data_IF_314214329112
#
_entry.id   IF_314214329112
#
_cell.length_a   1.000
_cell.length_b   1.000
_cell.length_c   1.000
_cell.angle_alpha   90.00
_cell.angle_beta   90.00
_cell.angle_gamma   90.00
#
_symmetry.space_group_name_H-M   'P 1'
#
loop_
_entity.id
_entity.type
_entity.pdbx_description
1 polymer ?
#
# COMPACT_ATOMS: atom_id res chain seq x y z
N UNK A 1 4.71 -38.54 -21.57
CA UNK A 1 5.18 -37.54 -22.76
C UNK A 1 3.96 -35.97 -22.05
N UNK A 2 3.88 -35.94 -20.87
CA UNK A 2 2.51 -34.93 -20.78
C UNK A 2 3.19 -33.82 -19.68
N UNK A 3 4.52 -33.26 -19.75
CA UNK A 3 5.03 -32.62 -18.75
C UNK A 3 5.69 -30.95 -19.29
N UNK A 4 5.22 -30.62 -20.46
CA UNK A 4 6.14 -29.41 -20.68
C UNK A 4 4.92 -28.24 -21.28
N UNK A 5 3.75 -28.60 -21.36
CA UNK A 5 2.54 -27.71 -21.59
C UNK A 5 2.34 -26.32 -20.65
N UNK A 6 2.51 -26.76 -19.07
CA UNK A 6 2.51 -25.93 -18.01
C UNK A 6 2.90 -24.74 -17.93
N UNK A 7 4.38 -24.49 -18.44
CA UNK A 7 5.53 -23.52 -18.40
C UNK A 7 5.59 -22.66 -19.74
N UNK A 8 4.83 -23.17 -21.07
CA UNK A 8 4.92 -22.60 -21.78
C UNK A 8 3.90 -21.39 -21.86
N UNK A 9 2.51 -22.23 -21.25
CA UNK A 9 1.44 -20.92 -21.26
C UNK A 9 2.06 -19.79 -20.13
N UNK A 10 2.83 -20.00 -19.23
CA UNK A 10 3.05 -18.81 -18.28
C UNK A 10 3.62 -17.54 -18.66
N UNK A 11 4.96 -18.44 -19.94
CA UNK A 11 5.91 -17.43 -20.29
C UNK A 11 5.18 -16.94 -21.47
N UNK A 12 4.02 -17.35 -21.88
CA UNK A 12 3.50 -16.27 -23.37
C UNK A 12 3.01 -15.63 -22.29
N UNK A 13 2.00 -15.84 -20.87
CA UNK A 13 1.43 -14.21 -20.25
C UNK A 13 2.51 -13.29 -20.18
N UNK A 14 3.35 -13.79 -19.53
CA UNK A 14 4.67 -12.49 -19.61
C UNK A 14 5.32 -12.36 -20.76
N UNK A 15 5.24 -13.07 -21.89
CA UNK A 15 6.17 -12.59 -23.19
C UNK A 15 4.90 -11.10 -24.23
N UNK A 16 3.27 -11.80 -23.68
CA UNK A 16 2.34 -10.85 -23.95
C UNK A 16 2.34 -9.32 -23.53
N UNK A 17 3.12 -9.50 -22.57
CA UNK A 17 3.39 -7.93 -21.66
C UNK A 17 4.43 -6.96 -22.06
N UNK A 18 4.82 -7.33 -23.29
CA UNK A 18 6.18 -6.41 -23.98
C UNK A 18 5.64 -5.56 -25.44
N UNK A 19 3.97 -5.21 -25.32
CA UNK A 19 4.12 -4.68 -26.54
C UNK A 19 2.42 -3.97 -26.43
N UNK A 20 2.74 -2.42 -25.84
CA UNK A 20 1.54 -1.56 -26.65
C UNK A 20 0.53 -1.73 -26.17
N UNK A 21 0.06 -2.27 -24.70
CA UNK A 21 -1.44 -2.35 -24.39
C UNK A 21 -1.53 -1.95 -23.12
N UNK A 22 -2.46 -0.72 -23.52
CA UNK A 22 -3.39 -0.42 -22.57
C UNK A 22 -4.48 -1.64 -21.73
N UNK A 23 -4.54 -1.19 -20.27
CA UNK A 23 -4.88 -2.29 -19.50
C UNK A 23 -6.11 -2.50 -19.72
N UNK A 24 -6.32 -3.90 -20.29
CA UNK A 24 -7.83 -4.89 -20.65
C UNK A 24 -8.20 -5.43 -19.22
N UNK A 25 -9.55 -5.15 -18.89
CA UNK A 25 -10.06 -5.64 -18.02
C UNK A 25 -11.24 -6.61 -18.28
N UNK A 26 -11.13 -7.97 -17.67
CA UNK A 26 -11.81 -9.35 -17.75
C UNK A 26 -12.26 -9.80 -16.69
N UNK A 27 -13.23 -10.57 -16.94
CA UNK A 27 -13.98 -10.96 -15.82
C UNK A 27 -13.19 -12.16 -15.31
N UNK A 28 -12.28 -12.63 -14.24
CA UNK A 28 -11.88 -13.19 -13.45
C UNK A 28 -11.65 -13.43 -12.13
N UNK A 29 -11.56 -14.64 -11.86
CA UNK A 29 -11.05 -14.73 -10.13
C UNK A 29 -9.87 -13.95 -9.86
N UNK A 30 -9.60 -14.02 -7.91
CA UNK A 30 -8.23 -13.60 -7.58
C UNK A 30 -7.42 -14.82 -7.69
N UNK A 31 -6.23 -14.79 -7.56
CA UNK A 31 -5.27 -15.80 -7.62
C UNK A 31 -5.13 -17.29 -6.70
N UNK A 32 -5.27 -16.42 -5.43
CA UNK A 32 -5.82 -17.34 -3.79
C UNK A 32 -7.07 -18.27 -4.55
N UNK A 33 -7.99 -17.30 -4.87
CA UNK A 33 -9.32 -17.78 -4.93
C UNK A 33 -9.37 -19.34 -5.41
N UNK A 34 -8.66 -18.97 -6.90
CA UNK A 34 -8.64 -20.71 -7.41
C UNK A 34 -7.68 -21.14 -6.73
N UNK A 35 -6.48 -20.74 -6.22
CA UNK A 35 -5.50 -21.96 -5.39
C UNK A 35 -6.35 -22.33 -3.87
N UNK A 36 -7.23 -22.18 -4.08
CA UNK A 36 -7.92 -22.62 -2.20
C UNK A 36 -8.71 -24.19 -2.90
N UNK A 37 -8.41 -23.95 -4.09
CA UNK A 37 -9.81 -25.20 -4.85
C UNK A 37 -8.42 -26.14 -4.54
N UNK A 38 -7.21 -26.09 -4.61
CA UNK A 38 -6.28 -27.19 -4.60
C UNK A 38 -6.10 -27.40 -2.79
N UNK A 39 -6.75 -28.79 -3.00
CA UNK A 39 -6.38 -29.12 -1.39
C UNK A 39 -5.11 -29.00 -0.41
N UNK A 40 -4.13 -28.96 -1.37
CA UNK A 40 -2.70 -28.50 -0.54
C UNK A 40 -2.72 -27.64 0.12
N UNK A 41 -2.96 -26.21 -0.79
CA UNK A 41 -3.08 -24.82 -0.48
C UNK A 41 -4.55 -24.48 0.70
N UNK A 42 -5.16 -25.05 0.65
CA UNK A 42 -6.31 -25.45 1.66
C UNK A 42 -6.13 -25.42 2.97
N UNK A 43 -5.15 -26.68 2.67
CA UNK A 43 -4.68 -26.37 4.06
C UNK A 43 -3.86 -25.99 4.66
N UNK A 44 -2.56 -25.83 3.79
CA UNK A 44 -2.04 -24.09 4.02
C UNK A 44 -3.09 -23.00 5.21
N UNK A 45 -4.04 -22.71 4.22
CA UNK A 45 -5.08 -21.49 4.78
C UNK A 45 -5.12 -22.34 6.29
N UNK A 46 -5.87 -23.60 6.53
CA UNK A 46 -6.35 -23.98 7.42
C UNK A 46 -5.02 -23.95 8.82
N UNK A 47 -3.93 -24.42 8.38
CA UNK A 47 -2.50 -24.12 9.49
C UNK A 47 -2.63 -22.93 9.82
N UNK A 48 -2.92 -21.50 9.07
CA UNK A 48 -2.92 -20.33 9.59
C UNK A 48 -3.88 -19.93 10.37
N UNK A 49 -5.27 -20.83 10.46
CA UNK A 49 -6.15 -20.56 11.33
C UNK A 49 -6.27 -21.42 12.42
N UNK A 50 -5.64 -22.43 12.46
CA UNK A 50 -5.49 -23.36 13.56
C UNK A 50 -4.40 -22.74 14.93
N UNK A 51 -3.47 -21.60 13.84
CA UNK A 51 -2.52 -20.57 14.45
C UNK A 51 -3.16 -19.86 15.04
N UNK A 52 -4.02 -19.40 14.34
CA UNK A 52 -4.83 -18.14 15.41
C UNK A 52 -5.36 -18.51 16.51
N UNK A 53 -6.08 -19.58 16.29
CA UNK A 53 -7.06 -20.27 17.40
C UNK A 53 -5.70 -20.38 18.10
N UNK A 54 -4.56 -21.17 18.18
CA UNK A 54 -3.86 -21.19 18.82
C UNK A 54 -3.03 -20.23 19.64
N UNK A 55 -2.56 -18.98 18.83
CA UNK A 55 -2.42 -17.78 19.58
C UNK A 55 -3.65 -17.36 20.54
N UNK A 56 -4.81 -17.06 20.12
CA UNK A 56 -6.40 -16.49 20.84
C UNK A 56 -6.24 -17.62 21.90
N UNK A 57 -5.89 -18.84 22.15
CA UNK A 57 -6.42 -19.43 23.78
C UNK A 57 -4.99 -19.76 24.04
N UNK A 58 -4.05 -19.31 23.49
CA UNK A 58 -2.49 -19.28 24.47
C UNK A 58 -2.61 -17.20 24.89
N UNK A 59 -3.03 -16.99 24.49
CA UNK A 59 -3.46 -15.61 24.86
C UNK A 59 -4.48 -15.37 25.81
N UNK A 60 -5.19 -15.71 25.56
CA UNK A 60 -6.21 -16.29 27.10
C UNK A 60 -5.95 -16.57 28.27
N UNK A 61 -5.17 -18.13 28.12
CA UNK A 61 -4.89 -18.49 28.99
C UNK A 61 -3.73 -17.77 30.16
N UNK A 62 -2.64 -17.11 29.49
CA UNK A 62 -1.52 -16.62 29.78
C UNK A 62 -1.72 -14.92 30.18
N UNK A 63 -3.45 -13.97 30.14
CA UNK A 63 -3.86 -13.15 30.27
C UNK A 63 -4.49 -14.13 31.83
N UNK A 64 -5.29 -14.79 32.16
CA UNK A 64 -6.06 -14.85 33.38
C UNK A 64 -4.92 -15.87 34.00
N UNK A 65 -3.85 -16.35 33.91
CA UNK A 65 -2.71 -16.90 35.14
C UNK A 65 -2.22 -15.43 35.64
N UNK A 66 -1.29 -15.07 34.83
CA UNK A 66 -0.39 -13.51 34.74
C UNK A 66 -1.14 -12.69 35.32
N UNK A 67 -2.20 -11.74 35.26
CA UNK A 67 -2.99 -10.63 34.77
C UNK A 67 -4.05 -10.64 35.22
N UNK A 68 -4.77 -11.68 35.79
CA UNK A 68 -6.32 -11.55 36.74
C UNK A 68 -7.09 -11.22 35.48
N UNK A 69 -6.90 -10.69 34.01
CA UNK A 69 -7.67 -9.96 33.16
C UNK A 69 -7.49 -10.51 31.66
N UNK A 70 -8.87 -10.67 31.14
CA UNK A 70 -8.39 -11.59 29.88
C UNK A 70 -8.68 -10.16 29.17
N UNK A 71 -7.34 -9.75 28.38
CA UNK A 71 -8.04 -8.56 27.30
C UNK A 71 -7.77 -8.78 26.17
N UNK A 72 -7.93 -9.76 25.96
CA UNK A 72 -8.05 -10.48 24.19
C UNK A 72 -7.45 -10.29 23.01
N UNK A 73 -6.45 -9.11 23.40
CA UNK A 73 -5.76 -8.30 22.56
C UNK A 73 -6.98 -6.85 22.15
N UNK A 74 -7.46 -7.09 22.46
CA UNK A 74 -8.36 -5.90 22.04
C UNK A 74 -7.90 -4.92 22.28
N UNK A 75 -7.26 -4.39 23.38
CA UNK A 75 -6.58 -3.21 23.51
C UNK A 75 -6.00 -2.38 23.11
N UNK A 76 -4.77 -3.29 21.81
CA UNK A 76 -3.96 -2.59 21.23
C UNK A 76 -4.97 -2.35 19.83
N UNK A 77 -5.63 -2.90 19.60
CA UNK A 77 -6.67 -2.98 18.15
C UNK A 77 -7.50 -1.36 18.52
N UNK A 78 -7.90 -1.50 19.79
CA UNK A 78 -8.67 -0.07 20.18
C UNK A 78 -7.35 1.33 20.39
N UNK A 79 -6.56 1.04 20.99
CA UNK A 79 -5.59 2.37 20.75
C UNK A 79 -5.37 2.92 19.33
N UNK A 80 -4.92 1.47 18.66
CA UNK A 80 -4.25 1.71 17.31
C UNK A 80 -5.67 2.35 16.63
N UNK A 81 -6.71 1.98 16.65
CA UNK A 81 -7.91 2.79 16.25
C UNK A 81 -8.80 4.06 16.47
N UNK A 82 -8.02 4.64 17.70
CA UNK A 82 -8.31 5.73 18.14
C UNK A 82 -9.05 6.99 17.55
N UNK A 83 -9.85 7.73 17.83
CA UNK A 83 -10.36 8.63 17.20
C UNK A 83 -11.04 8.37 15.81
N UNK A 84 -11.96 7.58 15.93
CA UNK A 84 -12.43 7.06 14.01
C UNK A 84 -13.15 7.78 14.12
N UNK A 85 -14.21 8.73 14.39
CA UNK A 85 -14.94 9.95 14.20
C UNK A 85 -14.25 10.86 13.88
N UNK A 86 -12.60 11.31 13.69
CA UNK A 86 -12.35 12.08 12.81
C UNK A 86 -11.87 11.22 11.70
N UNK A 87 -11.63 10.13 11.35
CA UNK A 87 -11.17 9.73 10.23
C UNK A 87 -12.04 9.25 9.45
N UNK A 88 -13.37 9.51 9.94
CA UNK A 88 -14.76 9.29 9.05
C UNK A 88 -15.06 10.51 8.74
N UNK A 89 -14.58 11.72 9.37
CA UNK A 89 -15.16 13.18 9.07
C UNK A 89 -14.28 13.16 7.76
N UNK A 90 -12.64 13.25 7.88
CA UNK A 90 -11.54 13.01 6.95
C UNK A 90 -12.13 12.47 5.75
N UNK A 91 -12.23 11.28 5.88
CA UNK A 91 -12.71 10.70 4.40
C UNK A 91 -14.06 11.10 3.89
N UNK A 92 -15.14 11.45 4.67
CA UNK A 92 -16.19 12.45 4.17
C UNK A 92 -15.59 13.79 3.52
N UNK A 93 -14.69 14.57 3.85
CA UNK A 93 -13.91 15.48 3.20
C UNK A 93 -13.29 15.03 2.24
N UNK A 94 -12.64 14.63 2.00
CA UNK A 94 -11.84 13.81 0.80
C UNK A 94 -13.06 13.17 -0.30
N UNK A 95 -14.28 12.06 -0.04
CA UNK A 95 -14.88 12.14 -0.97
C UNK A 95 -15.54 13.51 -1.24
N UNK A 96 -16.03 14.53 -0.63
CA UNK A 96 -16.62 15.73 -1.26
C UNK A 96 -15.73 16.24 -1.89
N UNK A 97 -14.29 16.77 -1.34
CA UNK A 97 -13.48 17.38 -2.57
C UNK A 97 -13.23 16.04 -3.60
N UNK A 98 -13.45 15.27 -3.58
CA UNK A 98 -12.99 13.98 -5.18
C UNK A 98 -14.18 14.47 -6.01
N UNK A 99 -15.24 14.28 -5.24
CA UNK A 99 -16.83 14.60 -6.08
C UNK A 99 -16.67 16.01 -7.03
N UNK A 100 -16.30 17.32 -5.92
CA UNK A 100 -15.71 19.08 -6.69
C UNK A 100 -15.00 18.40 -7.77
N UNK A 101 -13.90 18.01 -7.04
CA UNK A 101 -13.08 17.97 -8.53
C UNK A 101 -13.44 17.31 -9.95
N UNK A 102 -14.01 16.60 -9.99
CA UNK A 102 -15.16 15.79 -11.19
C UNK A 102 -15.58 17.44 -11.91
N UNK A 103 -17.15 17.61 -10.91
CA UNK A 103 -17.34 19.46 -11.91
C UNK A 103 -16.61 20.03 -11.86
N UNK A 104 -15.57 20.30 -11.56
CA UNK A 104 -14.36 21.58 -11.75
C UNK A 104 -13.96 21.29 -13.76
N UNK A 105 -13.49 19.83 -13.05
CA UNK A 105 -12.78 19.11 -14.33
C UNK A 105 -13.72 19.26 -15.89
N UNK A 106 -15.73 18.69 -15.37
CA UNK A 106 -16.34 18.84 -16.41
C UNK A 106 -16.22 20.36 -16.69
N UNK A 107 -17.03 21.54 -16.03
CA UNK A 107 -16.56 22.88 -16.39
C UNK A 107 -15.59 23.05 -17.04
N UNK A 108 -14.41 22.71 -16.59
CA UNK A 108 -12.95 22.89 -17.49
C UNK A 108 -13.27 22.09 -19.03
N UNK A 109 -13.70 21.09 -19.34
CA UNK A 109 -13.68 20.68 -20.11
C UNK A 109 -15.02 21.08 -21.23
N UNK A 110 -16.30 21.57 -20.71
CA UNK A 110 -17.04 22.18 -21.46
C UNK A 110 -16.66 24.09 -21.86
N UNK A 111 -15.64 24.36 -20.96
CA UNK A 111 -15.19 25.56 -21.76
C UNK A 111 -14.30 25.82 -22.56
N UNK A 112 -13.73 24.66 -22.74
CA UNK A 112 -12.67 24.88 -23.45
C UNK A 112 -13.22 24.90 -25.23
N UNK A 113 -14.63 24.49 -25.35
CA UNK A 113 -14.83 24.64 -26.62
C UNK A 113 -15.24 25.98 -27.30
N UNK A 114 -15.48 27.41 -26.19
CA UNK A 114 -15.54 28.37 -26.28
C UNK A 114 -13.88 29.26 -26.74
N UNK A 115 -13.13 28.56 -26.64
CA UNK A 115 -11.68 29.01 -26.78
C UNK A 115 -11.35 28.68 -28.46
N UNK A 116 -11.27 29.08 -29.35
CA UNK A 116 -10.81 28.77 -30.64
C UNK A 116 -9.03 28.90 -30.93
N UNK A 117 -9.07 29.96 -29.96
CA UNK A 117 -7.66 30.44 -30.55
C UNK A 117 -6.69 29.54 -29.83
N UNK A 118 -5.40 28.92 -30.19
CA UNK A 118 -4.64 28.78 -29.58
C UNK A 118 -3.56 29.20 -28.26
N UNK A 119 -3.54 30.20 -28.04
CA UNK A 119 -2.83 30.90 -26.95
C UNK A 119 -4.09 30.52 -25.72
N UNK A 120 -5.59 31.28 -26.15
CA UNK A 120 -6.35 31.21 -25.24
C UNK A 120 -6.56 30.27 -24.14
N UNK A 121 -6.94 28.67 -25.54
CA UNK A 121 -6.54 27.30 -24.84
C UNK A 121 -5.21 27.11 -23.99
N UNK A 122 -4.40 27.47 -24.58
CA UNK A 122 -2.91 26.87 -23.75
C UNK A 122 -3.30 27.66 -22.06
N UNK A 123 -3.42 28.58 -22.19
CA UNK A 123 -4.08 29.61 -21.12
C UNK A 123 -5.16 29.33 -20.00
N UNK A 124 -6.07 28.89 -20.54
CA UNK A 124 -6.99 27.79 -19.94
C UNK A 124 -6.79 26.59 -19.51
N UNK A 125 -5.72 25.96 -20.28
CA UNK A 125 -5.47 24.20 -20.19
C UNK A 125 -4.16 24.44 -18.46
N UNK A 126 -3.13 25.58 -18.91
CA UNK A 126 -2.73 25.93 -17.23
C UNK A 126 -3.27 26.68 -16.39
N UNK A 127 -4.30 27.50 -16.32
CA UNK A 127 -5.63 27.50 -15.70
C UNK A 127 -5.50 25.95 -14.75
N UNK A 128 -6.38 25.50 -15.57
CA UNK A 128 -6.68 23.88 -14.96
C UNK A 128 -5.49 23.14 -14.25
N UNK A 129 -4.80 22.97 -14.90
CA UNK A 129 -3.88 22.71 -14.13
C UNK A 129 -3.21 22.57 -13.13
N UNK A 130 -2.92 23.91 -13.02
CA UNK A 130 -2.47 24.78 -11.54
C UNK A 130 -3.61 24.59 -10.75
N UNK A 131 -5.18 24.79 -10.81
CA UNK A 131 -5.91 24.30 -10.14
C UNK A 131 -6.01 22.75 -9.38
N UNK A 132 -5.70 21.64 -10.79
CA UNK A 132 -5.39 20.48 -10.13
C UNK A 132 -3.86 19.90 -8.83
N UNK A 133 -3.11 21.04 -9.22
CA UNK A 133 -1.91 20.87 -8.72
C UNK A 133 -1.95 21.56 -7.38
N UNK A 134 -2.97 22.85 -6.94
CA UNK A 134 -3.20 23.03 -6.12
C UNK A 134 -4.01 22.11 -5.16
N UNK A 135 -4.99 21.63 -5.98
CA UNK A 135 -5.70 20.47 -5.60
C UNK A 135 -4.98 18.94 -4.54
N UNK A 136 -3.60 18.88 -5.60
CA UNK A 136 -3.18 17.98 -4.63
C UNK A 136 -1.97 18.35 -3.54
N UNK A 137 -1.23 19.44 -3.77
CA UNK A 137 -0.87 19.93 -2.17
C UNK A 137 -1.94 20.42 -1.54
N UNK A 138 -2.79 20.88 -1.44
CA UNK A 138 -3.99 21.03 -0.44
C UNK A 138 -4.15 19.69 0.22
N UNK A 139 -4.42 18.76 -0.45
CA UNK A 139 -4.54 17.48 0.05
C UNK A 139 -3.30 17.13 0.85
N UNK A 140 -2.38 17.11 0.47
CA UNK A 140 -1.15 16.55 1.30
C UNK A 140 -0.76 17.18 2.55
N UNK A 141 -1.42 18.68 2.37
CA UNK A 141 -0.65 19.77 3.66
C UNK A 141 -1.52 19.57 4.80
N UNK A 142 -3.11 19.72 4.23
CA UNK A 142 -4.48 19.87 5.23
C UNK A 142 -4.22 17.95 5.82
N UNK A 143 -3.97 17.20 5.12
CA UNK A 143 -4.13 16.01 5.61
C UNK A 143 -2.76 15.57 6.92
N UNK A 144 -1.76 15.76 6.43
CA UNK A 144 -0.50 15.77 7.34
C UNK A 144 -0.62 16.72 8.61
N UNK A 145 -1.24 18.16 8.48
CA UNK A 145 -1.60 18.66 9.46
C UNK A 145 -2.75 18.43 10.51
N UNK A 146 -3.35 17.93 9.97
CA UNK A 146 -4.92 17.39 10.60
C UNK A 146 -4.30 15.70 11.23
N UNK A 147 -3.54 15.11 10.53
CA UNK A 147 -3.21 14.02 11.44
C UNK A 147 -1.87 14.52 12.58
N UNK A 148 -0.78 15.33 12.67
CA UNK A 148 -0.21 15.69 13.40
C UNK A 148 -0.88 16.43 14.53
N UNK A 149 -1.74 17.45 13.74
CA UNK A 149 -2.48 18.00 15.52
C UNK A 149 -3.38 17.38 16.29
N UNK A 150 -4.07 16.54 15.30
CA UNK A 150 -5.09 15.15 16.62
C UNK A 150 -4.26 14.66 16.67
N UNK A 151 -3.37 14.12 16.89
CA UNK A 151 -2.54 13.16 16.75
C UNK A 151 -3.24 11.86 17.01
N UNK A 152 -2.97 11.11 15.58
CA UNK A 152 -4.13 10.10 15.61
C UNK A 152 -2.98 8.81 15.72
N UNK A 153 -3.59 8.07 16.49
CA UNK A 153 -3.09 6.84 16.50
C UNK A 153 -2.56 6.14 15.15
N UNK A 154 -1.80 5.40 15.41
CA UNK A 154 -0.95 4.83 14.07
C UNK A 154 -2.00 4.09 12.83
N UNK A 155 -3.01 3.19 13.26
CA UNK A 155 -3.83 2.50 12.60
C UNK A 155 -4.85 3.15 11.88
N UNK A 156 -5.31 4.60 12.82
CA UNK A 156 -5.95 5.80 12.27
C UNK A 156 -5.50 6.30 11.21
N UNK A 157 -4.23 6.95 10.88
CA UNK A 157 -3.43 7.73 10.82
C UNK A 157 -3.56 7.17 9.59
N UNK A 158 -2.83 5.85 9.30
CA UNK A 158 -2.67 5.00 8.25
C UNK A 158 -4.00 5.03 7.04
N UNK A 159 -5.13 4.65 7.96
CA UNK A 159 -6.63 4.73 7.39
C UNK A 159 -6.33 5.97 6.20
N UNK A 160 -6.48 7.12 7.28
CA UNK A 160 -6.52 8.36 6.22
C UNK A 160 -5.52 9.10 5.27
N UNK A 161 -4.35 8.24 5.19
CA UNK A 161 -3.08 8.34 4.75
C UNK A 161 -3.14 7.81 3.75
N UNK A 162 -3.65 6.50 3.32
CA UNK A 162 -3.67 5.92 2.60
C UNK A 162 -5.10 5.77 1.48
N UNK A 163 -6.09 6.30 2.27
CA UNK A 163 -7.20 6.81 1.62
C UNK A 163 -6.81 8.18 0.60
N UNK A 164 -6.27 9.16 1.37
CA UNK A 164 -5.91 10.51 0.46
C UNK A 164 -4.81 10.06 -0.44
N UNK A 165 -3.91 9.18 -0.70
CA UNK A 165 -3.32 8.54 -1.62
C UNK A 165 -4.17 8.00 -2.67
N UNK A 166 -4.88 7.16 -2.24
CA UNK A 166 -5.72 6.51 -3.60
C UNK A 166 -6.91 7.04 -3.86
N UNK A 167 -7.62 7.92 -3.31
CA UNK A 167 -8.12 9.22 -3.83
C UNK A 167 -7.31 9.96 -5.15
N UNK A 168 -6.04 10.06 -4.76
CA UNK A 168 -5.27 11.15 -5.74
C UNK A 168 -5.08 10.65 -6.95
N UNK A 169 -4.87 9.22 -6.48
CA UNK A 169 -4.00 8.46 -7.72
C UNK A 169 -5.32 8.41 -8.27
N UNK A 170 -6.55 8.42 -8.13
CA UNK A 170 -7.88 8.00 -8.75
C UNK A 170 -8.07 9.47 -9.95
N UNK A 171 -8.13 10.59 -9.00
CA UNK A 171 -8.30 11.39 -9.68
C UNK A 171 -7.42 11.82 -11.04
N UNK A 172 -5.88 11.19 -10.28
CA UNK A 172 -4.92 11.84 -11.46
C UNK A 172 -5.62 10.54 -12.67
N UNK A 173 -5.81 9.23 -12.40
CA UNK A 173 -6.35 8.08 -13.30
C UNK A 173 -7.49 8.98 -14.54
N UNK A 174 -8.33 9.74 -13.55
CA UNK A 174 -9.54 10.02 -14.25
C UNK A 174 -9.52 10.90 -15.21
N UNK A 175 -8.59 12.38 -15.14
CA UNK A 175 -8.15 13.31 -15.72
C UNK A 175 -7.25 12.56 -17.00
N UNK A 176 -6.10 12.15 -16.17
CA UNK A 176 -5.41 11.72 -17.25
C UNK A 176 -5.85 10.95 -18.47
N UNK A 177 -7.02 10.01 -18.31
CA UNK A 177 -7.55 9.25 -19.59
C UNK A 177 -9.13 9.58 -19.93
N UNK A 178 -9.35 11.12 -19.11
CA UNK A 178 -10.46 11.75 -20.48
C UNK A 178 -9.97 12.74 -20.58
N UNK A 179 -8.96 14.03 -20.54
CA UNK A 179 -8.15 14.59 -20.92
C UNK A 179 -7.55 14.30 -22.63
N UNK A 180 -7.91 14.90 -23.89
CA UNK A 180 -7.21 14.70 -25.07
C UNK A 180 -5.88 14.72 -24.93
N UNK A 181 -5.56 13.76 -25.99
CA UNK A 181 -3.85 13.22 -25.75
C UNK A 181 -3.53 14.40 -27.17
N UNK A 182 -4.02 14.77 -28.18
CA UNK A 182 -3.76 16.26 -28.79
C UNK A 182 -5.15 17.13 -28.37
N UNK A 183 -4.44 17.91 -27.79
CA UNK A 183 -5.48 19.04 -27.51
C UNK A 183 -6.07 19.74 -28.64
N UNK A 184 -5.74 19.95 -29.82
CA UNK A 184 -6.42 20.31 -30.68
C UNK A 184 -6.94 19.99 -31.76
N UNK A 185 -7.23 18.27 -31.55
CA UNK A 185 -7.95 17.88 -32.57
C UNK A 185 -8.83 16.79 -31.88
N UNK A 186 -8.67 16.44 -30.52
CA UNK A 186 -9.69 15.82 -29.96
C UNK A 186 -10.53 16.67 -29.05
N UNK A 187 -11.44 16.73 -28.65
CA UNK A 187 -12.68 17.22 -27.79
C UNK A 187 -12.43 16.21 -26.65
N UNK A 188 -12.30 16.97 -25.23
CA UNK A 188 -12.32 16.27 -23.84
C UNK A 188 -13.53 15.88 -23.62
N UNK A 189 -13.62 13.98 -23.40
CA UNK A 189 -14.29 13.26 -22.90
C UNK A 189 -15.23 13.78 -21.33
N UNK A 190 -16.52 14.22 -21.60
CA UNK A 190 -17.27 14.55 -20.32
C UNK A 190 -17.98 13.09 -19.57
N UNK A 191 -17.51 11.80 -18.66
CA UNK A 191 -17.95 11.05 -18.40
C UNK A 191 -18.98 11.17 -17.98
N UNK A 192 -19.92 10.35 -17.39
CA UNK A 192 -21.25 11.00 -16.49
C UNK A 192 -20.57 10.23 -14.94
N UNK A 193 -21.42 11.05 -14.27
CA UNK A 193 -20.72 11.29 -12.58
C UNK A 193 -21.21 9.99 -11.80
N UNK A 194 -22.51 9.32 -12.27
CA UNK A 194 -22.44 7.91 -11.76
C UNK A 194 -21.19 6.47 -12.28
N UNK A 195 -20.53 6.93 -13.44
CA UNK A 195 -19.49 6.16 -13.64
C UNK A 195 -18.17 6.56 -12.69
N UNK A 196 -17.90 7.93 -12.81
CA UNK A 196 -17.21 8.69 -12.01
C UNK A 196 -17.20 7.77 -10.40
N UNK A 197 -18.46 8.31 -9.91
CA UNK A 197 -18.34 7.85 -8.27
C UNK A 197 -18.46 5.86 -8.49
N UNK A 198 -18.72 5.20 -9.81
CA UNK A 198 -18.84 3.73 -9.68
C UNK A 198 -17.07 3.51 -9.04
N UNK A 199 -16.46 4.34 -10.38
CA UNK A 199 -15.08 3.98 -10.46
C UNK A 199 -13.99 4.79 -9.00
N UNK A 200 -14.73 5.51 -7.90
CA UNK A 200 -14.13 5.66 -6.58
C UNK A 200 -13.99 4.70 -5.73
N UNK A 201 -14.99 3.46 -5.88
CA UNK A 201 -15.39 2.76 -4.92
C UNK A 201 -14.67 0.57 -5.55
N UNK A 202 -14.63 0.64 -7.06
CA UNK A 202 -13.65 -0.25 -7.24
C UNK A 202 -12.57 -0.25 -7.19
N UNK A 203 -12.13 -1.64 -6.77
CA UNK A 203 -10.54 -2.07 -6.23
C UNK A 203 -9.87 -1.99 -7.43
N UNK A 204 -9.63 -0.83 -8.17
CA UNK A 204 -8.54 -0.42 -9.13
C UNK A 204 -8.66 1.21 -9.54
N UNK A 205 -7.47 1.19 -9.98
CA UNK A 205 -6.73 2.44 -9.88
C UNK A 205 -6.50 2.91 -10.78
N UNK A 206 -7.07 2.49 -12.27
CA UNK A 206 -6.95 3.04 -13.45
C UNK A 206 -8.41 2.66 -14.07
N UNK A 207 -9.27 4.47 -14.67
CA UNK A 207 -10.19 4.88 -14.87
C UNK A 207 -10.59 4.10 -16.31
N UNK A 208 -11.81 3.75 -16.60
CA UNK A 208 -12.48 3.45 -17.17
C UNK A 208 -13.87 3.45 -17.37
N UNK A 209 -14.83 3.94 -18.90
CA UNK A 209 -15.70 3.97 -18.90
C UNK A 209 -16.84 2.67 -19.06
N UNK A 210 -16.28 1.33 -18.81
CA UNK A 210 -16.94 0.48 -18.55
C UNK A 210 -15.92 -0.54 -18.20
N UNK A 211 -16.30 -1.76 -17.00
CA UNK A 211 -15.95 -2.58 -16.42
C UNK A 211 -16.88 -3.77 -16.70
N UNK A 212 -15.85 -4.67 -16.42
CA UNK A 212 -16.87 -6.22 -16.20
C UNK A 212 -17.39 -6.48 -14.57
N UNK A 213 -18.83 -6.55 -14.70
CA UNK A 213 -19.28 -6.29 -13.84
C UNK A 213 -19.71 -8.32 -13.76
N UNK A 214 -20.15 -8.83 -11.75
CA UNK A 214 -21.06 -9.81 -11.69
C UNK A 214 -22.41 -9.22 -11.74
N UNK A 215 -23.42 -10.63 -12.26
CA UNK A 215 -24.68 -9.99 -12.20
C UNK A 215 -25.49 -9.92 -10.70
N UNK A 216 -24.97 -11.04 -9.89
CA UNK A 216 -25.42 -11.30 -8.13
C UNK A 216 -24.15 -10.68 -7.13
N UNK A 217 -24.41 -10.33 -6.00
CA UNK A 217 -23.62 -10.27 -5.32
C UNK A 217 -23.77 -12.01 -4.20
N UNK A 218 -22.86 -12.45 -3.81
CA UNK A 218 -22.41 -13.39 -3.54
C UNK A 218 -22.58 -12.57 -1.71
N UNK A 219 -23.85 -12.97 -0.81
CA UNK A 219 -23.44 -12.52 0.30
C UNK A 219 -22.86 -13.19 1.54
N UNK A 220 -22.75 -14.65 1.04
CA UNK A 220 -22.34 -15.75 1.75
C UNK A 220 -20.30 -15.50 1.68
N UNK A 221 -19.86 -15.18 0.34
CA UNK A 221 -18.38 -14.88 -0.05
C UNK A 221 -18.25 -13.38 1.14
N UNK A 222 -19.18 -12.37 0.77
CA UNK A 222 -18.92 -11.29 1.58
C UNK A 222 -18.46 -11.69 3.06
N UNK A 223 -19.59 -12.24 3.45
CA UNK A 223 -19.49 -12.64 5.14
C UNK A 223 -17.98 -13.66 5.70
N UNK A 224 -17.53 -14.26 4.89
CA UNK A 224 -16.69 -15.10 4.86
C UNK A 224 -15.28 -14.19 4.73
N UNK A 225 -15.54 -12.81 3.76
CA UNK A 225 -13.99 -12.15 3.84
C UNK A 225 -14.56 -11.14 4.91
N UNK A 226 -15.36 -10.54 5.41
CA UNK A 226 -14.97 -10.12 6.62
C UNK A 226 -14.88 -10.38 7.81
N UNK A 227 -15.24 -12.11 8.10
CA UNK A 227 -14.63 -12.87 9.31
C UNK A 227 -12.80 -12.85 8.91
N UNK A 228 -12.73 -12.82 7.69
CA UNK A 228 -11.25 -13.31 7.17
C UNK A 228 -10.54 -12.07 7.82
N UNK A 229 -10.70 -10.76 7.63
CA UNK A 229 -10.24 -9.32 7.42
C UNK A 229 -10.27 -9.72 9.17
N UNK A 230 -11.40 -9.73 9.97
CA UNK A 230 -11.67 -9.52 11.56
C UNK A 230 -10.73 -10.44 12.27
N UNK A 231 -10.27 -11.37 11.57
CA UNK A 231 -9.73 -12.68 12.56
C UNK A 231 -7.74 -12.35 11.95
N UNK A 232 -7.82 -11.50 10.87
CA UNK A 232 -6.36 -11.55 10.72
C UNK A 232 -5.97 -10.01 11.00
N UNK A 233 -6.98 -9.20 11.54
CA UNK A 233 -6.64 -8.00 12.52
C UNK A 233 -6.47 -8.35 14.22
N UNK A 234 -6.35 -9.41 14.78
CA UNK A 234 -6.59 -10.01 15.72
C UNK A 234 -5.35 -10.70 15.51
N UNK A 235 -4.67 -11.95 14.43
CA UNK A 235 -3.69 -12.15 14.10
C UNK A 235 -2.74 -10.91 14.66
N UNK A 236 -2.61 -9.94 13.34
CA UNK A 236 -1.91 -9.12 13.75
C UNK A 236 -1.91 -8.38 15.22
N UNK A 237 -2.64 -7.99 16.30
CA UNK A 237 -2.96 -7.50 17.05
C UNK A 237 -1.58 -8.35 18.25
N UNK A 238 -2.08 -9.82 17.92
CA UNK A 238 -1.16 -10.93 19.13
C UNK A 238 0.34 -11.21 18.68
N UNK A 239 0.86 -10.80 17.35
CA UNK A 239 2.09 -10.98 16.59
C UNK A 239 3.13 -9.90 17.25
N UNK A 240 2.53 -8.84 17.35
CA UNK A 240 2.63 -7.59 17.35
C UNK A 240 2.91 -7.31 19.32
N UNK A 241 1.80 -7.43 20.01
CA UNK A 241 1.78 -7.69 21.53
C UNK A 241 2.98 -8.90 22.15
N UNK A 242 3.10 -9.81 21.77
CA UNK A 242 3.63 -10.91 21.83
C UNK A 242 4.48 -11.63 21.83
N UNK A 243 5.37 -11.13 20.36
CA UNK A 243 6.29 -11.18 19.96
C UNK A 243 7.23 -9.83 19.34
N UNK A 244 6.71 -8.96 18.91
CA UNK A 244 7.16 -7.66 18.81
C UNK A 244 7.75 -6.76 19.75
N UNK A 245 6.38 -6.33 20.73
CA UNK A 245 6.72 -5.71 21.42
C UNK A 245 7.65 -5.71 22.81
N UNK A 246 7.29 -7.16 23.34
CA UNK A 246 8.45 -7.66 24.05
C UNK A 246 9.88 -7.35 23.73
N UNK A 247 10.55 -7.47 23.23
CA UNK A 247 11.85 -6.95 22.37
C UNK A 247 12.09 -5.75 21.82
N UNK A 248 11.09 -4.60 21.76
CA UNK A 248 11.69 -3.25 22.06
C UNK A 248 10.95 -2.35 22.82
N UNK A 249 10.30 -2.75 23.48
CA UNK A 249 9.31 -1.66 24.26
C UNK A 249 10.06 -1.40 25.16
N UNK A 250 11.22 -1.68 26.12
CA UNK A 250 12.38 -1.37 27.10
C UNK A 250 13.17 -0.64 26.62
N UNK A 251 13.28 0.13 25.10
CA UNK A 251 13.94 0.87 24.69
C UNK A 251 13.70 2.13 25.08
N UNK A 252 14.91 3.01 25.72
CA UNK A 252 14.85 4.56 26.06
C UNK A 252 14.81 3.99 27.71
N UNK A 253 14.35 2.66 28.24
CA UNK A 253 14.08 3.00 29.91
C UNK A 253 16.00 2.55 30.26
N UNK A 254 16.31 1.63 29.57
CA UNK A 254 18.07 1.08 30.03
C UNK A 254 18.83 1.00 28.48
N UNK A 255 20.30 1.37 28.53
CA UNK A 255 21.04 0.94 27.59
C UNK A 255 20.70 0.31 26.92
N UNK A 256 20.61 0.10 25.49
CA UNK A 256 20.91 -0.86 24.50
C UNK A 256 22.18 -1.11 23.40
N UNK A 257 22.85 -2.22 23.48
CA UNK A 257 24.38 -2.51 22.97
C UNK A 257 23.89 -2.32 21.42
N UNK A 258 24.50 -1.86 20.46
CA UNK A 258 24.33 -2.01 19.04
C UNK A 258 24.12 -3.79 18.79
N UNK A 259 24.93 -4.77 19.28
CA UNK A 259 24.92 -5.94 18.90
C UNK A 259 23.33 -6.41 19.49
N UNK A 260 22.85 -5.94 20.40
CA UNK A 260 21.36 -6.40 21.15
C UNK A 260 20.53 -5.56 19.95
N UNK A 261 20.51 -4.49 19.38
CA UNK A 261 19.86 -4.23 17.84
C UNK A 261 19.96 -5.49 16.84
N UNK A 262 21.17 -5.58 16.93
CA UNK A 262 21.45 -6.66 15.23
C UNK A 262 20.49 -8.07 16.05
N UNK A 263 21.13 -8.18 17.10
CA UNK A 263 20.38 -9.77 17.29
C UNK A 263 19.05 -9.46 17.26
N UNK A 264 17.86 -8.55 18.08
CA UNK A 264 16.63 -8.37 17.65
C UNK A 264 16.28 -8.63 16.46
N UNK A 265 17.11 -7.65 15.39
CA UNK A 265 16.57 -7.89 13.62
C UNK A 265 16.49 -9.23 13.37
N UNK A 266 17.54 -10.00 13.49
CA UNK A 266 17.44 -11.25 13.13
C UNK A 266 16.65 -11.78 13.61
N UNK A 267 16.52 -12.28 14.95
CA UNK A 267 15.40 -13.15 15.84
C UNK A 267 13.62 -12.55 15.45
N UNK A 268 13.58 -10.97 15.18
CA UNK A 268 12.22 -10.85 14.36
C UNK A 268 12.09 -10.93 12.96
N UNK A 269 12.92 -12.02 12.28
CA UNK A 269 13.08 -12.64 11.52
C UNK A 269 11.45 -13.25 10.96
N UNK A 270 11.35 -13.96 11.68
CA UNK A 270 9.89 -14.76 11.51
C UNK A 270 9.00 -13.82 12.08
N UNK A 271 8.77 -12.88 12.98
CA UNK A 271 8.11 -11.90 13.44
C UNK A 271 7.63 -11.00 11.88
N UNK A 272 8.67 -10.66 11.50
CA UNK A 272 8.11 -9.71 10.00
C UNK A 272 7.34 -10.60 9.17
N UNK A 273 7.71 -11.78 9.01
CA UNK A 273 7.31 -12.95 8.00
C UNK A 273 5.69 -13.58 8.35
N UNK A 274 5.64 -13.70 9.69
CA UNK A 274 4.28 -13.01 10.53
C UNK A 274 3.62 -11.98 10.28
N UNK A 275 3.90 -10.69 10.05
CA UNK A 275 3.66 -9.37 9.64
C UNK A 275 2.93 -9.17 8.46
N UNK A 276 4.02 -9.85 7.76
CA UNK A 276 4.34 -9.46 6.13
C UNK A 276 2.72 -10.45 5.54
N UNK A 277 3.02 -11.52 5.55
CA UNK A 277 1.97 -12.50 4.92
C UNK A 277 0.46 -12.57 4.92
N UNK A 278 0.15 -12.22 6.32
CA UNK A 278 -1.40 -11.96 6.47
C UNK A 278 -1.90 -10.21 6.36
N UNK A 279 -0.53 -9.18 6.48
CA UNK A 279 -1.08 -8.38 5.66
C UNK A 279 -1.34 -7.67 4.17
N UNK A 280 -0.42 -8.51 3.70
CA UNK A 280 -0.92 -9.02 1.81
C UNK A 280 -2.06 -9.91 2.29
N UNK A 281 -2.68 -10.66 3.03
CA UNK A 281 -3.66 -11.40 2.39
C UNK A 281 -4.74 -10.22 2.89
N UNK A 282 -4.93 -9.81 3.68
CA UNK A 282 -6.13 -9.03 4.53
C UNK A 282 -5.91 -7.75 3.45
N UNK A 283 -5.06 -6.90 3.11
CA UNK A 283 -5.19 -6.01 1.93
C UNK A 283 -5.43 -5.88 0.66
N UNK A 284 -4.28 -6.87 0.26
CA UNK A 284 -4.84 -7.17 -1.32
C UNK A 284 -5.64 -8.51 -1.85
N UNK A 285 -5.55 -9.71 -1.17
CA UNK A 285 -6.68 -10.47 -0.94
C UNK A 285 -8.12 -10.65 -0.03
N UNK A 286 -8.24 -10.74 1.21
CA UNK A 286 -9.48 -10.45 1.42
C UNK A 286 -10.33 -8.95 1.68
N UNK A 287 -9.86 -8.13 1.84
CA UNK A 287 -10.22 -6.48 1.48
C UNK A 287 -10.68 -6.39 -0.09
N UNK A 288 -9.75 -6.24 -0.92
CA UNK A 288 -9.84 -5.94 -2.00
C UNK A 288 -11.00 -7.34 -3.01
N UNK A 289 -11.36 -8.48 -2.04
CA UNK A 289 -12.51 -9.49 -2.82
C UNK A 289 -13.71 -8.80 -2.46
N UNK A 290 -13.92 -8.05 -1.03
CA UNK A 290 -14.95 -7.59 -0.33
C UNK A 290 -15.53 -6.78 -1.41
N UNK A 291 -14.37 -5.28 -1.24
CA UNK A 291 -15.09 -4.33 -2.52
C UNK A 291 -15.23 -5.12 -3.82
N UNK A 292 -14.31 -5.41 -4.09
CA UNK A 292 -14.89 -6.19 -5.65
C UNK A 292 -17.01 -6.60 -5.55
N UNK A 293 -16.86 -7.57 -4.69
CA UNK A 293 -18.07 -7.94 -4.39
C UNK A 293 -19.25 -6.95 -4.12
N UNK A 294 -18.57 -6.21 -3.15
CA UNK A 294 -20.13 -5.45 -2.94
C UNK A 294 -20.34 -4.72 -3.81
N UNK A 295 -19.07 -4.16 -5.15
CA UNK A 295 -19.37 -3.20 -5.84
C UNK A 295 -19.97 -3.97 -6.99
N UNK A 296 -19.83 -5.38 -7.05
CA UNK A 296 -20.14 -6.33 -8.59
C UNK A 296 -18.96 -6.09 -9.39
N UNK A 297 -17.38 -5.84 -9.13
CA UNK A 297 -16.41 -5.42 -10.29
C UNK A 297 -15.99 -7.41 -10.61
N UNK A 298 -16.16 -7.39 -11.52
CA UNK A 298 -15.52 -8.79 -12.27
C UNK A 298 -14.28 -9.22 -12.47
N UNK A 299 -13.55 -7.73 -12.48
CA UNK A 299 -11.34 -8.31 -12.55
C UNK A 299 -10.81 -8.22 -11.18
N UNK A 300 -10.55 -9.69 -10.76
CA UNK A 300 -10.34 -9.69 -9.25
C UNK A 300 -8.58 -10.12 -9.44
N UNK A 301 -7.98 -9.81 -10.38
CA UNK A 301 -6.39 -9.80 -10.72
C UNK A 301 -5.90 -8.32 -9.92
N UNK A 302 -5.59 -8.78 -8.32
CA UNK A 302 -5.02 -7.77 -7.66
C UNK A 302 -3.79 -7.96 -7.68
N UNK A 303 -2.88 -9.26 -7.48
CA UNK A 303 -1.57 -9.55 -7.49
C UNK A 303 -1.78 -10.88 -8.20
N UNK A 304 -0.26 -11.18 -8.63
CA UNK A 304 0.00 -12.51 -9.44
C UNK A 304 0.89 -13.54 -7.94
N UNK A 305 1.43 -14.40 -8.42
CA UNK A 305 2.23 -15.19 -8.06
C UNK A 305 3.73 -14.83 -7.31
N UNK A 306 3.91 -13.53 -6.21
CA UNK A 306 4.99 -13.00 -6.61
C UNK A 306 5.88 -13.91 -5.10
N UNK A 307 5.08 -15.13 -4.67
CA UNK A 307 6.06 -15.96 -4.04
C UNK A 307 7.05 -16.59 -4.55
N UNK A 308 7.09 -16.88 -5.85
CA UNK A 308 7.76 -17.52 -6.47
C UNK A 308 8.70 -17.28 -7.23
N UNK A 309 9.18 -15.49 -7.19
CA UNK A 309 9.87 -14.87 -7.70
C UNK A 309 11.33 -15.23 -7.13
N UNK A 310 12.16 -14.50 -7.71
CA UNK A 310 13.81 -15.07 -7.61
C UNK A 310 14.19 -13.58 -7.50
N UNK A 311 13.69 -12.85 -8.18
CA UNK A 311 13.87 -11.42 -8.02
C UNK A 311 12.95 -10.11 -7.53
N UNK A 312 13.80 -9.17 -6.93
CA UNK A 312 13.01 -7.79 -6.96
C UNK A 312 12.18 -7.30 -7.89
N UNK A 313 12.74 -7.36 -8.83
CA UNK A 313 11.97 -6.99 -10.05
C UNK A 313 10.75 -7.41 -10.17
N UNK A 314 10.87 -9.01 -10.81
CA UNK A 314 9.55 -9.91 -10.82
C UNK A 314 8.44 -9.52 -9.65
N UNK A 315 9.20 -9.41 -8.46
CA UNK A 315 8.65 -8.86 -6.93
C UNK A 315 7.45 -7.88 -7.32
N UNK A 316 8.03 -6.77 -7.69
CA UNK A 316 7.70 -5.90 -7.49
C UNK A 316 6.15 -5.41 -8.51
N UNK A 317 6.73 -6.67 -9.70
CA UNK A 317 5.47 -6.20 -10.84
C UNK A 317 4.06 -7.06 -10.36
N UNK A 318 4.34 -8.01 -9.33
CA UNK A 318 3.61 -9.43 -9.23
C UNK A 318 2.64 -9.08 -7.84
N UNK A 319 3.55 -8.62 -6.91
CA UNK A 319 3.01 -8.03 -5.26
C UNK A 319 1.80 -7.41 -5.30
N UNK A 320 1.78 -6.39 -5.99
CA UNK A 320 0.14 -5.18 -6.04
C UNK A 320 0.14 -4.98 -7.31
N UNK A 321 -0.41 -5.37 -7.76
CA UNK A 321 -1.02 -5.26 -9.91
C UNK A 321 -1.73 -4.00 -9.55
N UNK A 322 -2.75 -3.31 -8.77
CA UNK A 322 -3.55 -2.37 -8.53
C UNK A 322 -3.05 -1.01 -8.69
N UNK A 323 -1.42 -0.68 -7.83
CA UNK A 323 -0.75 0.07 -7.71
C UNK A 323 0.10 -0.01 -8.72
N UNK A 324 1.01 -1.33 -9.21
CA UNK A 324 1.54 -1.24 -10.03
C UNK A 324 1.43 -0.71 -11.75
N UNK A 325 0.17 -1.50 -11.99
CA UNK A 325 -0.68 -1.25 -13.34
C UNK A 325 -0.91 0.52 -13.46
N UNK A 326 -1.10 1.53 -12.47
CA UNK A 326 -1.06 2.74 -12.14
C UNK A 326 0.34 3.61 -12.24
N UNK A 327 0.92 3.19 -11.61
CA UNK A 327 2.82 3.65 -11.66
C UNK A 327 3.06 3.58 -13.30
N UNK A 328 2.86 1.94 -14.10
CA UNK A 328 3.18 2.06 -14.77
C UNK A 328 2.53 2.55 -16.03
N UNK A 329 1.22 3.05 -16.03
CA UNK A 329 0.33 3.68 -17.43
C UNK A 329 0.60 5.32 -17.31
N UNK A 330 1.21 5.64 -15.95
CA UNK A 330 0.58 7.24 -15.91
C UNK A 330 2.26 7.48 -15.20
N UNK A 331 2.93 6.78 -14.60
CA UNK A 331 4.85 7.21 -14.12
C UNK A 331 5.87 6.49 -15.77
N UNK A 332 5.82 5.72 -15.38
CA UNK A 332 6.57 4.56 -16.21
C UNK A 332 6.44 5.19 -17.79
N UNK A 333 5.59 4.75 -18.38
CA UNK A 333 5.02 4.95 -19.62
C UNK A 333 5.59 6.29 -20.21
N UNK A 334 4.57 7.65 -19.04
CA UNK A 334 4.18 9.04 -19.75
C UNK A 334 6.05 9.96 -19.66
N UNK A 335 6.47 9.50 -18.51
CA UNK A 335 7.76 9.68 -18.10
C UNK A 335 9.12 9.31 -19.34
N UNK A 336 8.67 8.01 -20.09
CA UNK A 336 9.40 7.40 -21.34
C UNK A 336 9.30 7.61 -21.70
N UNK A 337 8.25 8.56 -22.46
CA UNK A 337 7.55 8.82 -23.90
C UNK A 337 7.97 10.08 -23.81
N UNK A 338 7.52 11.02 -23.03
CA UNK A 338 7.56 12.24 -22.66
C UNK A 338 8.78 12.79 -22.09
N UNK A 339 8.92 12.77 -21.24
CA UNK A 339 10.29 13.23 -20.44
C UNK A 339 11.46 12.93 -20.99
N UNK A 340 11.69 11.58 -21.03
CA UNK A 340 12.85 10.98 -20.92
C UNK A 340 13.38 10.96 -22.63
N UNK A 341 12.22 10.40 -23.09
CA UNK A 341 12.44 10.07 -24.95
C UNK A 341 13.20 9.05 -24.99
N UNK A 342 12.46 8.03 -24.55
CA UNK A 342 13.15 6.60 -24.85
C UNK A 342 14.26 6.30 -23.45
N UNK A 343 14.37 6.89 -22.60
CA UNK A 343 15.86 6.51 -21.44
C UNK A 343 14.71 5.89 -20.66
N UNK A 344 14.53 4.39 -20.80
CA UNK A 344 14.45 3.62 -19.31
C UNK A 344 14.37 3.88 -18.36
N UNK A 345 15.99 3.91 -18.23
CA UNK A 345 16.23 3.77 -16.57
C UNK A 345 16.12 5.20 -16.18
N UNK A 346 16.08 6.35 -16.39
CA UNK A 346 15.19 7.45 -15.76
C UNK A 346 13.92 7.16 -15.05
N UNK A 347 13.32 6.62 -16.55
CA UNK A 347 12.07 6.57 -16.10
C UNK A 347 11.35 5.23 -15.22
N UNK A 348 12.44 4.22 -15.08
CA UNK A 348 12.28 3.06 -14.01
C UNK A 348 12.51 3.85 -12.36
N UNK A 349 13.78 4.60 -12.71
CA UNK A 349 14.20 5.13 -11.08
C UNK A 349 13.53 6.27 -10.89
N UNK A 350 12.47 7.29 -11.40
CA UNK A 350 11.55 8.03 -11.23
C UNK A 350 10.15 7.11 -10.25
N UNK A 351 9.60 6.34 -10.99
CA UNK A 351 8.93 5.44 -10.47
C UNK A 351 9.32 4.50 -9.28
N UNK A 352 10.60 4.04 -8.90
CA UNK A 352 11.21 4.05 -7.55
C UNK A 352 10.93 5.04 -6.75
N UNK A 353 11.73 6.45 -7.19
CA UNK A 353 11.52 7.44 -6.52
C UNK A 353 10.20 8.33 -5.62
N UNK A 354 9.21 8.29 -6.81
CA UNK A 354 8.33 8.51 -6.41
C UNK A 354 7.59 7.88 -5.24
N UNK A 355 7.48 5.87 -5.52
CA UNK A 355 6.97 5.05 -4.57
C UNK A 355 7.43 5.39 -3.46
N UNK A 356 8.90 5.10 -3.40
CA UNK A 356 10.05 5.71 -2.06
C UNK A 356 8.79 6.87 -1.19
N UNK A 357 8.67 7.70 -2.14
CA UNK A 357 9.07 9.00 -1.13
C UNK A 357 7.14 8.99 -0.19
N UNK A 358 6.39 8.51 -1.31
CA UNK A 358 4.93 8.03 -0.93
C UNK A 358 5.08 7.22 0.10
N UNK A 359 5.51 6.26 0.05
CA UNK A 359 5.76 5.17 1.36
C UNK A 359 6.20 5.86 2.67
N UNK A 360 7.31 6.60 2.42
CA UNK A 360 7.94 7.49 3.75
C UNK A 360 7.14 8.32 4.32
N UNK A 361 6.55 9.58 3.13
CA UNK A 361 5.15 9.84 3.64
C UNK A 361 4.45 9.21 4.37
N UNK A 362 3.40 8.32 4.23
CA UNK A 362 2.86 7.60 5.09
C UNK A 362 3.61 7.37 6.21
N UNK A 363 4.94 6.76 5.79
CA UNK A 363 5.31 6.11 7.95
C UNK A 363 5.43 7.45 8.54
N UNK A 364 5.95 8.24 7.90
CA UNK A 364 6.37 9.81 8.93
C UNK A 364 5.30 10.59 9.56
N UNK A 365 3.69 10.30 8.83
CA UNK A 365 2.98 10.94 9.61
C UNK A 365 2.02 9.88 10.30
N UNK A 366 2.15 8.70 9.52
CA UNK A 366 1.76 7.77 10.79
C UNK A 366 1.99 7.26 12.10
N UNK A 367 3.38 7.64 11.92
CA UNK A 367 4.23 7.28 13.16
C UNK A 367 4.37 8.73 14.14
N UNK A 368 4.24 9.85 13.52
CA UNK A 368 4.37 11.40 13.67
C UNK A 368 6.31 11.80 14.11
N UNK A 369 6.60 10.89 12.95
CA UNK A 369 8.28 11.26 12.99
C UNK A 369 8.92 10.89 12.28
N UNK A 370 10.07 11.96 11.72
CA UNK A 370 10.74 11.45 10.26
C UNK A 370 11.76 10.39 10.07
N UNK A 371 11.79 9.07 9.70
CA UNK A 371 13.04 8.21 10.01
C UNK A 371 12.76 7.86 8.85
N UNK A 372 13.95 7.92 7.76
CA UNK A 372 13.67 7.65 6.35
C UNK A 372 14.21 5.95 6.28
N UNK A 373 14.14 5.06 6.64
CA UNK A 373 14.84 4.10 6.73
C UNK A 373 13.85 3.16 5.32
N UNK A 374 12.37 2.88 5.43
CA UNK A 374 12.21 2.61 4.17
C UNK A 374 12.42 3.13 2.86
N UNK A 375 12.75 4.23 2.94
CA UNK A 375 13.17 4.96 1.60
C UNK A 375 14.34 4.93 1.26
N UNK A 376 15.05 4.58 2.40
CA UNK A 376 16.80 3.80 1.72
C UNK A 376 16.43 2.83 1.31
N UNK A 377 15.83 2.09 1.84
CA UNK A 377 15.73 0.16 1.69
C UNK A 377 15.12 0.20 0.09
N UNK A 378 14.11 1.01 -0.40
CA UNK A 378 13.66 0.94 -1.24
C UNK A 378 14.53 1.50 -2.12
N UNK A 379 14.84 2.53 -2.19
CA UNK A 379 15.96 3.29 -3.46
C UNK A 379 17.29 2.56 -3.40
N UNK A 380 17.71 1.92 -2.13
CA UNK A 380 19.05 1.33 -2.02
C UNK A 380 19.20 -0.51 -2.67
N UNK A 381 18.95 -0.61 -1.50
CA UNK A 381 18.50 -1.98 -2.09
C UNK A 381 17.41 -2.34 -3.36
N UNK A 382 16.47 -2.00 -3.31
CA UNK A 382 15.16 -1.94 -3.97
C UNK A 382 15.35 -1.94 -5.35
N UNK A 383 16.52 -0.91 -5.75
CA UNK A 383 17.59 -0.59 -6.94
C UNK A 383 18.77 -1.62 -7.40
N UNK A 384 19.14 -1.75 -6.13
CA UNK A 384 20.41 -2.48 -6.44
C UNK A 384 19.94 -3.93 -6.88
N UNK A 385 18.91 -3.97 -6.06
CA UNK A 385 18.44 -5.66 -6.21
C UNK A 385 17.22 -5.98 -8.01
N UNK A 386 17.06 -4.81 -8.20
CA UNK A 386 16.10 -5.06 -9.41
C UNK A 386 17.09 -4.38 -10.41
N UNK A 387 18.05 -4.05 -10.16
CA UNK A 387 19.04 -4.11 -11.69
C UNK A 387 20.28 -5.68 -11.52
N UNK A 388 20.54 -6.21 -10.47
CA UNK A 388 20.65 -7.50 -10.30
C UNK A 388 20.10 -8.54 -10.90
N UNK A 389 20.17 -9.01 -12.15
CA UNK A 389 19.34 -9.83 -12.63
C UNK A 389 19.75 -11.35 -12.08
N UNK A 390 18.68 -11.77 -11.22
CA UNK A 390 19.22 -12.99 -10.11
C UNK A 390 18.51 -14.21 -11.45
N UNK A 391 19.69 -15.40 -11.80
CA UNK A 391 18.99 -16.72 -11.75
C UNK A 391 17.74 -16.89 -11.50
N UNK A 392 16.86 -17.42 -12.31
CA UNK A 392 15.72 -18.37 -11.57
C UNK A 392 15.65 -19.84 -11.69
N UNK A 393 16.62 -19.79 -10.25
CA UNK A 393 17.02 -20.98 -9.49
C UNK A 393 16.13 -21.19 -7.88
N UNK A 394 15.91 -22.26 -7.63
CA UNK A 394 15.09 -22.41 -6.44
C UNK A 394 16.37 -21.79 -4.79
N UNK A 395 17.37 -21.40 -5.55
CA UNK A 395 18.11 -21.04 -4.32
C UNK A 395 18.26 -19.29 -4.52
N UNK A 396 17.77 -19.06 -5.43
CA UNK A 396 17.50 -17.61 -5.70
C UNK A 396 16.39 -17.10 -4.82
N UNK A 397 15.16 -18.06 -5.22
CA UNK A 397 13.55 -17.82 -4.25
C UNK A 397 13.83 -17.76 -2.74
N UNK A 398 14.88 -19.19 -2.10
CA UNK A 398 15.30 -19.01 -0.94
C UNK A 398 15.94 -17.83 -0.35
N UNK A 399 16.81 -17.39 -1.11
CA UNK A 399 17.21 -15.91 -0.75
C UNK A 399 16.45 -15.11 -1.10
N UNK A 400 15.43 -15.17 -1.62
CA UNK A 400 14.70 -13.65 -2.20
C UNK A 400 13.69 -13.72 -0.69
N UNK A 401 13.19 -15.04 -0.13
CA UNK A 401 11.92 -14.92 0.81
C UNK A 401 12.87 -14.57 2.24
N UNK A 402 14.26 -15.10 2.54
CA UNK A 402 15.21 -14.49 3.70
C UNK A 402 15.30 -13.19 3.69
N UNK A 403 15.75 -12.24 2.13
CA UNK A 403 16.01 -11.27 2.59
C UNK A 403 14.57 -10.26 2.57
N UNK A 404 13.61 -10.73 2.19
CA UNK A 404 12.35 -9.75 2.48
C UNK A 404 12.22 -10.27 3.63
N UNK A 405 11.86 -11.46 4.26
CA UNK A 405 11.72 -11.14 6.18
C UNK A 405 12.62 -10.59 6.47
N UNK A 406 13.70 -10.42 6.52
CA UNK A 406 14.77 -9.88 7.10
C UNK A 406 14.80 -8.35 6.68
N UNK A 407 14.45 -7.84 5.74
CA UNK A 407 13.64 -6.41 5.34
C UNK A 407 12.61 -5.79 6.25
N UNK A 408 11.73 -6.38 6.17
CA UNK A 408 10.34 -6.54 6.88
C UNK A 408 11.43 -6.09 8.65
N UNK A 409 11.62 -7.60 9.01
CA UNK A 409 12.19 -7.56 10.13
C UNK A 409 12.99 -6.34 10.63
N UNK A 410 13.90 -5.44 9.83
CA UNK A 410 14.72 -4.66 10.09
C UNK A 410 13.58 -3.29 10.08
N UNK A 411 13.14 -3.31 9.08
CA UNK A 411 11.78 -2.40 9.43
C UNK A 411 10.84 -2.56 10.29
N UNK A 412 10.42 -2.74 10.83
CA UNK A 412 9.19 -3.04 12.32
C UNK A 412 10.04 -3.25 13.34
N UNK A 413 11.20 -3.31 13.85
CA UNK A 413 12.19 -3.39 14.58
C UNK A 413 12.90 -1.89 14.78
N UNK A 414 13.40 -1.43 13.51
CA UNK A 414 14.05 -0.34 13.74
C UNK A 414 13.00 0.94 14.21
N UNK A 415 11.68 1.02 13.12
CA UNK A 415 10.77 1.79 13.59
C UNK A 415 10.06 1.69 15.03
N UNK A 416 10.24 0.44 15.14
CA UNK A 416 9.78 0.32 16.67
C UNK A 416 10.43 1.00 17.54
N UNK A 417 12.01 0.82 17.51
CA UNK A 417 12.89 1.10 18.61
C UNK A 417 12.94 2.39 18.88
N UNK A 418 12.48 3.37 17.63
CA UNK A 418 12.48 4.47 17.21
C UNK A 418 10.64 5.40 17.88
N UNK A 419 9.68 4.34 17.59
CA UNK A 419 8.98 4.64 18.05
C UNK A 419 8.60 4.86 19.69
N UNK A 420 9.55 4.15 20.50
CA UNK A 420 9.47 3.41 21.87
C UNK A 420 10.56 4.77 22.79
N UNK A 421 11.29 4.54 22.01
CA UNK A 421 12.46 5.81 21.94
C UNK A 421 11.68 7.18 22.41
N UNK A 422 11.02 7.58 21.54
CA UNK A 422 10.77 8.65 21.46
C UNK A 422 9.38 8.68 23.02
N UNK A 423 8.69 7.56 22.88
CA UNK A 423 7.81 7.54 24.50
C UNK A 423 8.31 7.64 25.55
N UNK A 424 9.59 6.85 25.93
CA UNK A 424 10.29 6.55 26.67
C UNK A 424 11.20 7.37 27.28
N UNK A 425 11.72 8.13 26.48
CA UNK A 425 13.04 9.23 26.49
C UNK A 425 12.47 10.54 26.03
N UNK A 426 11.53 11.59 26.23
CA UNK A 426 10.40 12.32 25.29
C UNK A 426 11.79 13.97 25.54
N UNK A 427 11.45 14.66 24.51
CA UNK A 427 12.18 15.69 24.45
C UNK A 427 11.45 16.94 24.87
N UNK A 428 11.83 17.41 26.10
CA UNK A 428 11.36 18.78 26.07
C UNK A 428 11.59 19.85 25.24
N UNK A 429 10.36 21.06 24.77
CA UNK A 429 10.80 21.41 23.95
C UNK A 429 11.91 21.07 22.70
N UNK A 430 11.38 20.31 21.83
CA UNK A 430 12.55 19.97 20.85
C UNK A 430 12.45 21.26 19.63
N UNK A 431 14.07 21.78 19.07
CA UNK A 431 14.01 22.24 18.01
C UNK A 431 13.30 21.45 16.70
N UNK A 432 13.04 22.39 15.66
CA UNK A 432 12.60 21.31 14.43
C UNK A 432 14.13 20.87 13.98
N UNK A 433 14.87 20.60 14.47
CA UNK A 433 16.17 19.74 14.31
C UNK A 433 16.30 18.78 14.77
N UNK A 434 15.84 18.80 15.77
CA UNK A 434 15.83 17.50 16.64
C UNK A 434 14.58 16.37 16.96
N UNK A 435 13.53 17.18 16.18
CA UNK A 435 12.57 16.18 15.69
C UNK A 435 12.97 15.76 14.72
N UNK A 436 13.59 16.25 13.85
CA UNK A 436 13.71 15.54 12.47
C UNK A 436 14.96 14.12 12.61
N UNK A 437 16.05 14.49 13.82
CA UNK A 437 17.21 13.44 13.93
C UNK A 437 16.09 12.18 14.31
N UNK A 438 16.49 11.18 14.17
CA UNK A 438 16.14 9.60 15.02
C UNK A 438 16.40 9.64 16.70
N UNK A 439 15.50 9.77 17.41
CA UNK A 439 15.68 9.94 18.61
C UNK A 439 16.90 8.62 19.07
N UNK A 440 16.63 7.34 18.65
CA UNK A 440 17.53 6.47 19.62
C UNK A 440 18.86 6.38 19.33
N UNK A 441 19.47 7.57 18.47
CA UNK A 441 20.54 8.14 18.35
C UNK A 441 20.92 9.26 19.18
N UNK A 442 20.08 9.83 19.56
CA UNK A 442 20.35 10.80 20.25
C UNK A 442 20.30 11.00 21.65
N UNK A 443 19.00 9.91 22.45
CA UNK A 443 19.26 9.64 23.50
C UNK A 443 20.53 8.80 24.12
N UNK A 444 20.69 8.70 25.20
CA UNK A 444 21.95 8.10 25.77
C UNK A 444 21.33 6.67 26.24
N UNK A 445 20.72 6.35 25.38
CA UNK A 445 20.22 5.04 24.89
C UNK A 445 20.96 3.66 24.59
N UNK A 446 22.27 4.45 23.38
CA UNK A 446 22.78 3.58 22.88
C UNK A 446 24.10 3.47 23.74
N UNK A 447 24.48 2.13 23.69
CA UNK A 447 25.95 2.20 24.45
C UNK A 447 26.66 1.48 22.71
N UNK A 448 27.61 2.85 22.87
CA UNK A 448 28.03 2.23 21.11
C UNK A 448 29.52 1.40 21.31
#
# INVERSE_FOLDING_TARGET
>A
MLKQNGSAKSNETVKQFSRSKEKEFSARNSLLTDLFENKHIRTVYHMFIATLIGLFVNTAVYDYFKKEEITFGVRLIKQSFGKIHIVAVLWLGYFTLTCLVYHLYKFWAQQRVFFPKLSHLKLWNLFGLTVLGFYYISMFTITSYIVTYFALPPASACIVLCEQTRFLMKIHSFVRNTCPRKPHTEPATTPNFRNFLYFLFVPTLVYRETYPRREKIDWTFVCFRVLECVGVLFFMSFVIDRFLNPTIQDFGLRPFTVKEIILGIFENTITGALLLLPMFFIILHSWQNLCAELTRFGDRLFYLDWWTCTDYSGYFRKWNIIVQDWLYLYVYRESSETVYKGNLWFAKFAVFLISAIVHEWILTFMFGFFFPLLFVEFLVFGSIFNFLGAPKTPLFNILFWYSLCLGVATLVTMYGIEFYARINAPLENPTFFENLLPRFLTCDCLEL
#
